data_IF_055637669616
#
_entry.id   IF_055637669616
#
_cell.length_a   1.000
_cell.length_b   1.000
_cell.length_c   1.000
_cell.angle_alpha   90.00
_cell.angle_beta   90.00
_cell.angle_gamma   90.00
#
_symmetry.space_group_name_H-M   'P 1'
#
loop_
_entity.id
_entity.type
_entity.pdbx_description
1 polymer ?
#
# COMPACT_ATOMS: atom_id res chain seq x y z
N UNK A 1 4.60 -15.43 0.61
CA UNK A 1 4.61 -14.04 0.10
C UNK A 1 4.73 -12.78 0.84
N UNK A 2 3.06 -12.76 1.29
CA UNK A 2 2.29 -12.00 1.97
C UNK A 2 3.25 -11.88 3.33
N UNK A 3 3.14 -13.21 4.05
CA UNK A 3 3.84 -13.15 5.21
C UNK A 3 5.28 -13.03 5.44
N UNK A 4 5.61 -12.55 4.28
CA UNK A 4 7.19 -12.13 4.11
C UNK A 4 6.98 -10.39 4.19
N UNK A 5 6.46 -9.62 3.73
CA UNK A 5 6.20 -8.34 3.72
C UNK A 5 4.80 -7.91 5.04
N UNK A 6 4.39 -8.64 5.71
CA UNK A 6 3.73 -8.25 7.02
C UNK A 6 5.38 -8.41 8.00
N UNK A 7 6.08 -9.73 8.13
CA UNK A 7 7.21 -9.54 8.89
C UNK A 7 8.16 -8.28 8.54
N UNK A 8 8.09 -7.79 7.58
CA UNK A 8 9.28 -7.09 7.21
C UNK A 8 8.81 -5.36 7.60
N UNK A 9 7.26 -5.57 7.44
CA UNK A 9 6.67 -3.94 7.70
C UNK A 9 6.46 -3.97 9.40
N UNK A 10 6.28 -4.85 9.84
CA UNK A 10 6.31 -5.03 11.75
C UNK A 10 7.72 -5.10 12.13
N UNK A 11 8.61 -5.28 11.26
CA UNK A 11 10.22 -4.55 11.59
C UNK A 11 10.27 -3.05 11.54
N UNK A 12 9.81 -2.73 10.66
CA UNK A 12 10.35 -1.12 10.39
C UNK A 12 8.97 -0.61 10.93
N UNK A 13 7.41 -1.08 11.38
CA UNK A 13 7.03 -0.37 12.25
C UNK A 13 7.70 -0.48 13.84
N UNK A 14 8.73 -1.56 14.30
CA UNK A 14 9.12 -1.23 15.74
C UNK A 14 10.10 0.16 15.88
N UNK A 15 10.83 -0.40 14.78
CA UNK A 15 12.14 0.90 14.26
C UNK A 15 10.93 2.06 14.99
N UNK A 16 9.90 2.95 14.15
CA UNK A 16 9.27 3.81 14.22
C UNK A 16 8.91 4.03 15.12
N UNK A 17 8.33 3.15 16.11
CA UNK A 17 7.68 3.00 17.20
C UNK A 17 8.58 3.87 18.52
N UNK A 18 10.10 3.43 18.01
CA UNK A 18 11.38 3.61 19.06
C UNK A 18 11.65 5.14 18.58
N UNK A 19 11.83 5.46 17.06
CA UNK A 19 12.26 6.77 16.85
C UNK A 19 10.29 7.85 17.33
N UNK A 20 9.65 7.38 17.41
CA UNK A 20 8.24 8.47 17.49
C UNK A 20 8.58 8.99 19.19
N UNK A 21 9.25 8.16 19.91
CA UNK A 21 9.47 8.48 21.58
C UNK A 21 9.91 10.15 21.63
N UNK A 22 8.72 10.94 22.81
CA UNK A 22 9.31 12.09 23.10
C UNK A 22 10.53 12.42 23.57
N UNK A 23 11.62 11.52 23.73
CA UNK A 23 12.61 11.55 24.67
C UNK A 23 13.47 11.89 22.95
N UNK A 24 13.30 11.44 22.01
CA UNK A 24 14.19 12.05 20.58
C UNK A 24 13.55 13.24 19.88
N UNK A 25 12.49 13.84 20.19
CA UNK A 25 12.63 15.19 19.75
C UNK A 25 12.34 14.99 18.35
N UNK A 26 12.36 13.90 17.81
CA UNK A 26 11.93 14.30 16.40
C UNK A 26 10.73 14.95 15.69
N UNK A 27 10.91 15.73 14.32
CA UNK A 27 9.37 16.59 13.95
C UNK A 27 8.71 15.14 12.81
N UNK A 28 7.36 15.52 13.42
CA UNK A 28 6.42 14.59 12.43
C UNK A 28 6.62 14.45 10.96
N UNK A 29 7.03 15.74 10.14
CA UNK A 29 7.61 15.75 8.91
C UNK A 29 8.29 14.62 8.87
N UNK A 30 10.00 14.49 9.84
CA UNK A 30 10.74 14.03 9.76
C UNK A 30 10.35 12.62 9.84
N UNK A 31 9.64 12.00 10.45
CA UNK A 31 9.36 10.53 11.30
C UNK A 31 8.18 10.38 9.63
N UNK A 32 7.57 10.74 9.56
CA UNK A 32 6.91 10.50 8.42
C UNK A 32 7.55 10.35 6.73
N UNK A 33 8.94 11.45 6.71
CA UNK A 33 9.07 10.56 5.55
C UNK A 33 10.54 9.76 5.62
N UNK A 34 10.78 9.18 6.98
CA UNK A 34 11.36 8.03 7.36
C UNK A 34 10.19 6.56 7.11
N UNK A 35 9.36 6.96 7.58
CA UNK A 35 8.20 5.83 7.60
C UNK A 35 7.66 5.46 5.91
N UNK A 36 7.75 6.69 4.85
CA UNK A 36 7.80 6.59 3.52
C UNK A 36 9.11 6.04 3.18
N UNK A 37 10.05 6.03 3.42
CA UNK A 37 11.20 5.32 2.55
C UNK A 37 11.52 4.15 3.36
N UNK A 38 11.22 3.85 4.50
CA UNK A 38 11.15 2.33 5.01
C UNK A 38 10.25 1.23 5.32
N UNK A 39 8.63 1.54 5.20
CA UNK A 39 7.52 0.79 4.87
C UNK A 39 7.20 1.51 3.65
N UNK A 40 6.86 2.43 3.24
CA UNK A 40 6.46 3.05 2.12
C UNK A 40 7.23 2.07 0.68
N UNK A 41 8.57 2.05 0.43
CA UNK A 41 8.79 1.15 -0.65
C UNK A 41 8.71 0.08 -0.53
N UNK A 42 8.63 -0.87 0.66
CA UNK A 42 8.26 -2.28 1.10
C UNK A 42 7.01 -2.20 0.54
N UNK A 43 6.14 -1.55 0.62
CA UNK A 43 4.91 -1.70 0.38
C UNK A 43 5.02 -1.48 -1.52
N UNK A 44 5.51 -0.25 -1.84
CA UNK A 44 5.26 0.30 -3.56
C UNK A 44 5.38 -1.47 -4.29
N UNK A 45 6.46 -1.83 -4.27
CA UNK A 45 7.25 -2.76 -4.85
C UNK A 45 5.93 -4.26 -4.90
N UNK A 46 5.38 -4.10 -3.93
CA UNK A 46 4.47 -5.07 -3.84
C UNK A 46 3.52 -4.68 -4.54
N UNK A 47 3.05 -3.61 -5.35
CA UNK A 47 1.94 -3.41 -5.81
C UNK A 47 1.64 -4.92 -7.44
N UNK A 48 3.02 -5.41 -8.09
CA UNK A 48 3.04 -6.55 -8.60
C UNK A 48 2.08 -7.39 -8.37
N UNK A 49 1.86 -7.69 -6.91
CA UNK A 49 1.10 -8.90 -6.42
C UNK A 49 -0.17 -8.58 -5.87
N UNK A 50 -1.09 -7.20 -6.34
CA UNK A 50 -2.20 -6.81 -5.86
C UNK A 50 -2.94 -8.04 -6.20
N UNK A 51 -2.72 -8.09 -7.21
CA UNK A 51 -4.08 -9.49 -7.83
C UNK A 51 -4.01 -10.91 -6.82
N UNK A 52 -2.80 -11.05 -6.22
CA UNK A 52 -2.74 -12.28 -4.90
C UNK A 52 -3.12 -11.74 -3.53
N UNK A 53 -2.94 -10.41 -3.16
CA UNK A 53 -3.60 -10.28 -1.92
C UNK A 53 -5.29 -10.46 -1.60
N UNK A 54 -5.41 -11.30 -1.07
CA UNK A 54 -6.92 -11.65 -0.45
C UNK A 54 -7.20 -10.11 0.37
N UNK A 55 -8.58 -9.83 0.15
CA UNK A 55 -9.17 -8.65 0.79
C UNK A 55 -8.63 -8.45 2.38
N UNK A 56 -9.02 -9.51 3.06
CA UNK A 56 -8.58 -10.08 4.53
C UNK A 56 -6.74 -9.82 4.92
N UNK A 57 -6.22 -10.13 3.80
CA UNK A 57 -4.64 -9.28 3.87
C UNK A 57 -4.14 -7.83 3.75
N UNK A 58 -4.92 -7.31 3.09
CA UNK A 58 -5.18 -6.18 2.50
C UNK A 58 -5.35 -5.61 4.25
N UNK A 59 -6.22 -5.73 4.21
CA UNK A 59 -6.94 -4.91 6.21
C UNK A 59 -5.80 -5.04 6.87
N UNK A 60 -5.28 -6.77 6.89
CA UNK A 60 -3.84 -6.46 7.58
C UNK A 60 -2.97 -5.56 7.64
N UNK A 61 -2.33 -5.49 6.33
CA UNK A 61 -1.63 -4.93 6.33
C UNK A 61 -1.89 -3.01 6.47
N UNK A 62 -2.97 -2.82 5.92
CA UNK A 62 -3.80 -1.77 6.72
C UNK A 62 -3.46 -0.91 7.80
N UNK A 63 -4.22 -2.37 8.73
CA UNK A 63 -3.69 -2.18 10.29
C UNK A 63 -2.14 -1.72 10.59
N UNK A 64 -1.30 -2.41 10.04
CA UNK A 64 0.09 -2.13 10.63
C UNK A 64 0.98 -0.36 9.79
N UNK A 65 -0.04 -0.22 8.52
CA UNK A 65 -0.11 1.56 7.83
C UNK A 65 -0.62 2.35 9.38
N UNK A 66 -1.79 1.99 9.63
CA UNK A 66 -2.88 3.16 10.35
C UNK A 66 -1.79 2.90 11.99
N UNK A 67 -1.25 1.68 12.36
CA UNK A 67 -0.55 1.60 13.47
C UNK A 67 0.55 2.78 13.56
N UNK A 68 1.34 2.57 12.42
CA UNK A 68 2.45 3.55 12.28
C UNK A 68 1.96 4.97 12.06
N UNK A 69 0.73 5.19 11.47
CA UNK A 69 -0.07 6.25 11.28
C UNK A 69 -0.12 7.55 12.85
N UNK A 70 -0.48 6.37 13.71
CA UNK A 70 -0.80 7.08 14.83
C UNK A 70 0.24 7.13 16.01
N UNK A 71 1.75 6.29 15.91
CA UNK A 71 2.37 7.01 16.26
C UNK A 71 3.32 8.09 15.69
N UNK A 72 3.48 8.08 14.51
CA UNK A 72 3.77 9.15 13.57
C UNK A 72 3.25 10.63 14.17
N UNK A 73 1.76 10.66 14.09
CA UNK A 73 1.13 11.68 14.38
C UNK A 73 0.39 11.92 16.07
N UNK A 74 1.21 11.20 15.81
CA UNK A 74 0.52 11.17 18.19
C UNK A 74 -0.49 10.57 18.81
N UNK A 75 -1.44 10.07 17.94
CA UNK A 75 -2.69 9.87 17.70
C UNK A 75 -3.16 9.03 18.85
N UNK A 76 -4.23 9.50 19.79
CA UNK A 76 -5.28 8.28 20.45
C UNK A 76 -5.34 6.84 19.55
N UNK A 77 -4.90 5.77 20.62
CA UNK A 77 -5.37 4.69 20.10
C UNK A 77 -6.56 4.57 19.30
N UNK A 78 -7.50 5.52 20.22
CA UNK A 78 -9.06 4.80 20.18
C UNK A 78 -9.68 5.77 19.03
N UNK A 79 -8.92 6.81 18.01
CA UNK A 79 -8.88 7.39 17.15
C UNK A 79 -9.56 6.52 16.00
N UNK A 80 -10.82 6.95 15.64
CA UNK A 80 -11.68 6.50 14.72
C UNK A 80 -10.68 6.04 13.17
N UNK A 81 -10.84 5.38 12.32
CA UNK A 81 -10.08 4.80 11.05
C UNK A 81 -10.64 6.16 10.38
N UNK A 82 -12.02 6.53 9.80
CA UNK A 82 -12.11 7.61 8.91
C UNK A 82 -11.44 9.28 9.58
N UNK A 83 -11.49 9.77 10.71
CA UNK A 83 -10.09 10.81 11.27
C UNK A 83 -9.08 10.55 11.05
N UNK A 84 -8.09 8.80 11.25
CA UNK A 84 -6.87 9.21 10.82
C UNK A 84 -6.58 8.75 9.57
N UNK A 85 -6.90 8.72 8.51
CA UNK A 85 -7.60 8.20 7.50
C UNK A 85 -7.09 9.50 6.72
N UNK A 86 -8.20 10.97 6.79
CA UNK A 86 -8.28 12.42 6.65
C UNK A 86 -6.91 12.92 7.18
N UNK A 87 -6.34 12.54 8.36
CA UNK A 87 -5.26 13.08 8.77
C UNK A 87 -4.05 12.45 8.15
N UNK A 88 -3.66 11.22 8.19
CA UNK A 88 -2.58 10.42 7.65
C UNK A 88 -2.38 11.48 5.86
N UNK A 89 -3.79 11.48 5.05
CA UNK A 89 -3.64 12.44 3.81
C UNK A 89 -3.08 13.71 4.07
N UNK A 90 -3.73 14.48 4.38
CA UNK A 90 -3.39 15.81 5.19
C UNK A 90 -2.14 16.04 5.75
N UNK A 91 -1.86 15.82 6.67
CA UNK A 91 -0.38 16.08 7.21
C UNK A 91 0.80 15.23 6.69
N UNK A 92 0.59 13.65 6.34
CA UNK A 92 1.64 13.68 5.97
C UNK A 92 1.60 12.39 3.89
N UNK A 93 0.35 13.01 3.52
CA UNK A 93 0.10 12.60 2.06
C UNK A 93 0.17 11.36 1.92
N UNK A 94 -0.47 10.77 2.71
CA UNK A 94 -0.69 9.24 2.40
C UNK A 94 -1.81 8.73 2.51
N UNK A 95 -1.49 7.98 1.62
CA UNK A 95 -3.13 7.00 1.16
C UNK A 95 -3.10 5.41 1.60
N UNK A 96 -4.39 5.16 1.77
CA UNK A 96 -4.79 3.47 2.28
C UNK A 96 -3.75 2.68 1.37
N UNK A 97 -3.20 1.66 1.91
CA UNK A 97 -2.75 0.62 1.57
C UNK A 97 -3.00 0.11 -0.37
N UNK A 98 -4.46 -0.30 -0.39
CA UNK A 98 -4.74 -0.63 -1.83
C UNK A 98 -5.00 0.53 -2.67
N UNK A 99 -5.65 2.11 -2.15
CA UNK A 99 -5.56 2.61 -3.24
C UNK A 99 -4.34 2.82 -3.99
N UNK A 100 -2.94 3.07 -2.73
CA UNK A 100 -1.71 3.29 -2.93
C UNK A 100 -1.66 2.68 -4.01
N UNK A 101 -1.56 1.07 -3.97
CA UNK A 101 -1.05 0.13 -4.68
C UNK A 101 -1.62 -0.09 -6.29
N UNK A 102 -3.64 0.14 -6.37
CA UNK A 102 -3.84 0.43 -7.12
C UNK A 102 -3.74 1.46 -7.85
N UNK A 103 -3.31 3.13 -7.60
CA UNK A 103 -2.66 3.98 -8.13
C UNK A 103 -1.09 3.53 -8.83
N UNK A 104 -0.63 3.00 -8.53
CA UNK A 104 0.56 2.74 -9.22
C UNK A 104 0.86 1.56 -9.84
N UNK A 105 -0.38 0.83 -9.35
CA UNK A 105 -0.12 -0.54 -10.72
C UNK A 105 -0.60 0.10 -11.84
N UNK A 106 -1.81 0.96 -11.94
CA UNK A 106 -2.60 2.18 -12.96
C UNK A 106 -1.42 2.60 -13.79
N UNK A 107 -0.73 3.62 -13.00
CA UNK A 107 0.31 4.52 -14.08
C UNK A 107 1.57 3.39 -14.42
N UNK A 108 1.91 2.16 -13.83
CA UNK A 108 2.80 1.67 -14.28
C UNK A 108 2.33 0.84 -15.62
N UNK A 109 1.37 0.21 -15.60
CA UNK A 109 0.41 -0.42 -17.09
C UNK A 109 -0.01 0.88 -17.99
N UNK A 110 -0.54 2.06 -17.82
CA UNK A 110 -0.42 2.78 -18.46
C UNK A 110 0.54 3.63 -18.69
N UNK A 111 1.59 3.58 -18.55
CA UNK A 111 3.39 4.28 -18.96
C UNK A 111 3.77 3.08 -19.90
N UNK A 112 3.36 1.74 -19.50
CA UNK A 112 3.74 0.45 -20.42
C UNK A 112 3.28 0.72 -21.38
N UNK A 113 2.16 0.51 -21.41
CA UNK A 113 1.36 0.87 -22.29
C UNK A 113 1.55 2.16 -23.77
N UNK A 114 1.50 2.88 -23.21
CA UNK A 114 2.11 4.68 -23.20
C UNK A 114 3.08 4.56 -24.55
N UNK A 115 4.39 3.84 -23.98
CA UNK A 115 5.43 3.74 -24.62
C UNK A 115 5.32 1.97 -25.21
N UNK A 116 4.57 1.65 -25.43
CA UNK A 116 4.69 0.14 -26.31
C UNK A 116 5.23 -0.86 -25.56
N UNK A 117 5.27 -0.92 -23.92
CA UNK A 117 6.50 -1.90 -23.52
C UNK A 117 6.16 -2.91 -24.17
N UNK A 118 7.30 -4.15 -24.91
CA UNK A 118 6.26 -5.37 -25.68
C UNK A 118 6.15 -6.52 -24.25
N UNK A 119 6.72 -6.12 -23.35
CA UNK A 119 6.30 -6.95 -22.10
C UNK A 119 4.40 -6.76 -21.27
N UNK A 120 4.22 -5.29 -21.11
CA UNK A 120 3.31 -4.82 -21.02
C UNK A 120 2.12 -5.03 -21.67
N UNK A 121 2.06 -5.11 -22.71
CA UNK A 121 1.34 -4.82 -23.94
C UNK A 121 0.86 -6.31 -24.07
N UNK A 122 2.09 -7.36 -24.30
CA UNK A 122 1.45 -8.65 -23.83
C UNK A 122 0.80 -9.43 -22.95
N UNK A 123 1.37 -9.02 -21.46
CA UNK A 123 0.64 -9.19 -20.07
C UNK A 123 -0.29 -9.07 -20.94
N UNK A 124 -0.99 -7.43 -20.86
CA UNK A 124 -2.33 -6.98 -21.06
C UNK A 124 -3.18 -7.42 -21.92
N UNK A 125 -2.91 -8.01 -23.09
CA UNK A 125 -3.46 -8.40 -24.17
C UNK A 125 -4.07 -10.35 -23.53
N UNK A 126 -2.85 -10.96 -22.92
CA UNK A 126 -3.04 -12.23 -22.52
C UNK A 126 -4.21 -12.39 -21.86
N UNK A 127 -4.14 -10.98 -20.35
CA UNK A 127 -5.35 -11.23 -19.68
C UNK A 127 -6.39 -10.39 -20.30
N UNK A 128 -6.61 -9.81 -21.12
CA UNK A 128 -7.75 -9.34 -21.37
C UNK A 128 -8.74 -10.81 -22.09
N UNK A 129 -7.69 -11.50 -22.88
CA UNK A 129 -8.27 -12.67 -23.40
C UNK A 129 -8.75 -13.53 -22.33
N UNK A 130 -7.65 -14.20 -21.57
CA UNK A 130 -8.37 -14.94 -20.33
C UNK A 130 -9.52 -14.57 -19.15
N UNK A 131 -9.76 -12.90 -19.85
CA UNK A 131 -10.95 -12.20 -19.43
C UNK A 131 -11.94 -12.83 -19.99
N UNK A 132 -12.60 -12.45 -21.27
CA UNK A 132 -12.70 -12.93 -22.30
C UNK A 132 -13.64 -14.69 -22.45
N UNK A 133 -12.94 -15.19 -22.26
CA UNK A 133 -12.74 -16.57 -22.30
C UNK A 133 -13.50 -17.23 -21.27
N UNK A 134 -13.85 -16.63 -19.64
CA UNK A 134 -14.34 -16.71 -18.83
C UNK A 134 -15.67 -16.40 -18.93
N UNK A 135 -15.89 -15.24 -19.76
CA UNK A 135 -17.54 -14.62 -19.73
C UNK A 135 -18.00 -15.74 -20.84
N UNK A 136 -17.75 -15.94 -21.96
CA UNK A 136 -18.14 -17.51 -22.72
C UNK A 136 -18.36 -18.48 -22.43
N UNK A 137 -17.66 -19.31 -21.11
CA UNK A 137 -17.79 -20.47 -20.40
C UNK A 137 -18.95 -20.25 -19.12
N UNK A 138 -18.71 -19.18 -18.85
CA UNK A 138 -20.26 -18.94 -17.91
C UNK A 138 -21.14 -17.98 -18.12
N UNK A 139 -22.09 -18.17 -19.04
CA UNK A 139 -22.87 -16.90 -19.42
C UNK A 139 -24.11 -16.28 -18.04
N UNK A 140 -23.79 -16.17 -17.39
CA UNK A 140 -24.36 -15.32 -16.37
C UNK A 140 -25.97 -15.40 -16.55
N UNK A 141 -26.68 -16.26 -16.27
CA UNK A 141 -28.15 -16.14 -16.51
C UNK A 141 -28.84 -15.35 -15.25
#
# INVERSE_FOLDING_TARGET
MVENIKKRCNSRLNLIKILSNKKWGLNTFTLGNLYKSLMGLILDYSFLCLNLFSESNIKRIQAIQNSAVRFILKLKYDTPYDILHNEAFDKLKELKVSNRLFELAERYVGVGLSHSVPLVTRLVEEYMKGFESRFIEYPTV
#
